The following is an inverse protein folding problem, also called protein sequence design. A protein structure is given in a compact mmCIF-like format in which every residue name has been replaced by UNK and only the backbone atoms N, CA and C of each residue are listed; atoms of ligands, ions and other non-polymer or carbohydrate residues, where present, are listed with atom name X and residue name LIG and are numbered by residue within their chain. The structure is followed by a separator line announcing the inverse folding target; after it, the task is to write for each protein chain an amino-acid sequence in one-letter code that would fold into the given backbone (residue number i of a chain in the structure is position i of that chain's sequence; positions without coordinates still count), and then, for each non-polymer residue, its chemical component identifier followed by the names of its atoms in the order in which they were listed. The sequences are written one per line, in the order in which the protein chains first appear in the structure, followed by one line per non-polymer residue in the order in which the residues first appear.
data_IF_889612979981
#
_entry.id   IF_889612979981
#
_cell.length_a   1.000
_cell.length_b   1.000
_cell.length_c   1.000
_cell.angle_alpha   90.00
_cell.angle_beta   90.00
_cell.angle_gamma   90.00
#
_symmetry.space_group_name_H-M   'P 1'
#
loop_
_entity.id
_entity.type
_entity.pdbx_description
1 polymer ?
#
# COMPACT_ATOMS: atom_id res chain seq x y z
N UNK A 1 -13.65 -0.98 20.90
CA UNK A 1 -14.93 -0.77 19.85
C UNK A 1 -13.87 0.26 18.57
N UNK A 2 -13.36 0.72 18.67
CA UNK A 2 -12.54 2.27 17.83
C UNK A 2 -11.09 1.05 17.44
N UNK A 3 -10.62 0.24 18.01
CA UNK A 3 -9.23 -0.57 17.67
C UNK A 3 -10.02 -1.75 16.58
N UNK A 4 -10.60 -2.57 17.09
CA UNK A 4 -11.43 -3.33 15.70
C UNK A 4 -11.86 -2.71 14.45
N UNK A 5 -12.86 -1.27 14.28
CA UNK A 5 -12.67 -0.93 13.12
C UNK A 5 -11.40 -0.66 12.34
N UNK A 6 -10.70 0.10 13.27
CA UNK A 6 -8.80 0.54 12.48
C UNK A 6 -8.46 -0.76 12.43
N UNK A 7 -8.28 -1.50 12.31
CA UNK A 7 -7.92 -3.15 12.16
C UNK A 7 -8.45 -3.54 10.69
N UNK A 8 -9.67 -3.40 10.86
CA UNK A 8 -10.92 -3.91 10.14
C UNK A 8 -10.42 -2.81 8.46
N UNK A 9 -10.35 -1.50 8.84
CA UNK A 9 -9.36 -0.80 7.62
C UNK A 9 -8.42 -0.63 6.90
N UNK A 10 -7.17 -1.30 8.00
CA UNK A 10 -5.99 -1.56 7.66
C UNK A 10 -5.91 -3.17 6.79
N UNK A 11 -6.92 -4.17 7.28
CA UNK A 11 -7.14 -5.16 6.24
C UNK A 11 -7.67 -5.13 4.84
N UNK A 12 -8.24 -3.98 4.90
CA UNK A 12 -8.92 -3.90 3.49
C UNK A 12 -8.22 -3.34 2.51
N UNK A 13 -7.27 -2.13 3.22
CA UNK A 13 -6.15 -1.79 2.21
C UNK A 13 -5.35 -2.47 1.75
N UNK A 14 -4.64 -3.73 2.64
CA UNK A 14 -3.86 -4.63 2.25
C UNK A 14 -4.75 -5.34 0.92
N UNK A 15 -5.91 -5.89 1.19
CA UNK A 15 -6.82 -6.78 0.11
C UNK A 15 -6.87 -5.90 -1.03
N UNK A 16 -7.10 -4.94 -1.15
CA UNK A 16 -7.05 -3.70 -2.39
C UNK A 16 -5.75 -3.27 -2.85
N UNK A 17 -4.77 -3.61 -1.94
CA UNK A 17 -3.46 -3.34 -2.32
C UNK A 17 -2.56 -4.84 -3.22
N UNK A 18 -3.21 -6.35 -3.03
CA UNK A 18 -2.98 -7.27 -3.51
C UNK A 18 -3.86 -7.21 -5.00
N UNK A 19 -5.13 -6.84 -4.71
CA UNK A 19 -5.68 -7.15 -5.82
C UNK A 19 -5.50 -5.78 -7.54
N UNK A 20 -4.67 -5.01 -6.46
CA UNK A 20 -4.67 -3.74 -7.59
C UNK A 20 -3.45 -3.93 -8.73
N UNK A 21 -2.09 -4.58 -7.46
CA UNK A 21 -0.63 -4.65 -8.16
C UNK A 21 -0.33 -6.05 -8.21
N UNK A 22 0.63 -6.19 -8.86
CA UNK A 22 1.21 -7.76 -9.15
C UNK A 22 2.48 -7.36 -8.34
N UNK A 23 2.96 -7.83 -7.31
CA UNK A 23 4.04 -7.68 -6.55
C UNK A 23 3.88 -6.44 -5.87
N UNK A 24 2.65 -6.10 -4.96
CA UNK A 24 3.07 -5.42 -3.88
C UNK A 24 4.26 -5.28 -2.96
N UNK A 25 5.04 -4.12 -2.80
CA UNK A 25 5.94 -4.51 -1.80
C UNK A 25 5.48 -2.68 -0.80
N UNK A 26 5.11 -2.73 0.30
CA UNK A 26 4.74 -1.76 1.15
C UNK A 26 6.31 -1.73 1.77
N UNK A 27 6.79 -0.31 1.87
CA UNK A 27 8.11 0.14 2.17
C UNK A 27 7.60 1.19 3.28
N UNK A 28 7.87 1.20 4.13
CA UNK A 28 7.88 1.98 5.15
C UNK A 28 9.34 3.02 5.14
N UNK A 29 8.69 4.34 4.67
CA UNK A 29 9.65 5.35 4.73
C UNK A 29 10.58 5.87 5.58
N UNK A 30 9.26 6.71 6.56
CA UNK A 30 9.72 6.96 7.94
C UNK A 30 8.29 6.50 9.33
N UNK A 31 9.17 6.60 10.46
CA UNK A 31 7.85 6.52 11.34
C UNK A 31 8.34 7.58 12.52
N UNK A 32 7.57 8.78 12.93
CA UNK A 32 8.02 9.88 13.66
C UNK A 32 6.64 9.68 14.91
N UNK A 33 7.36 9.70 15.69
CA UNK A 33 6.57 9.52 17.28
C UNK A 33 6.42 10.92 17.93
N UNK A 34 5.38 11.33 17.64
CA UNK A 34 5.18 13.16 18.71
C UNK A 34 4.71 12.63 20.45
N UNK A 35 5.50 12.75 20.93
CA UNK A 35 5.70 12.32 22.40
C UNK A 35 4.49 13.40 23.30
N UNK A 36 4.70 14.37 22.67
CA UNK A 36 3.76 15.48 23.38
C UNK A 36 2.13 15.27 22.75
N UNK A 37 2.20 14.61 21.44
CA UNK A 37 0.25 14.36 21.63
C UNK A 37 0.12 13.23 21.35
N UNK A 38 0.79 12.17 21.82
CA UNK A 38 0.87 10.81 21.53
C UNK A 38 0.28 10.26 20.76
N UNK A 39 1.06 10.69 19.53
CA UNK A 39 0.33 10.20 17.96
C UNK A 39 1.99 9.73 17.29
N UNK A 40 1.58 8.72 16.34
CA UNK A 40 2.76 7.98 15.90
C UNK A 40 2.29 8.50 13.84
N UNK A 41 2.90 8.76 13.29
CA UNK A 41 2.83 9.35 12.05
C UNK A 41 3.89 8.28 11.17
N UNK A 42 3.48 7.68 10.17
CA UNK A 42 3.79 5.96 9.31
C UNK A 42 3.68 7.23 7.89
N UNK A 43 5.33 7.87 7.46
CA UNK A 43 5.58 7.95 6.13
C UNK A 43 5.64 6.48 5.52
N UNK A 44 4.70 6.10 4.74
CA UNK A 44 5.26 4.61 4.05
C UNK A 44 4.44 5.17 2.17
N UNK A 45 5.08 4.05 1.76
CA UNK A 45 4.81 4.25 0.07
C UNK A 45 4.31 2.39 -0.86
N UNK A 46 3.51 2.79 -0.95
CA UNK A 46 3.27 0.97 -1.93
C UNK A 46 4.06 1.41 -3.25
N UNK A 47 4.89 0.69 -3.63
CA UNK A 47 6.14 -0.26 -4.82
C UNK A 47 4.98 -1.65 -5.58
N UNK A 48 5.16 -0.83 -6.32
CA UNK A 48 3.64 -2.30 -6.85
C UNK A 48 4.33 -1.96 -8.51
N UNK A 49 4.06 -3.17 -9.34
CA UNK A 49 3.74 -3.07 -10.72
C UNK A 49 2.66 -3.28 -10.95
N UNK A 50 1.98 -2.45 -11.59
CA UNK A 50 0.55 -2.29 -11.88
C UNK A 50 0.25 -2.87 -13.29
N UNK A 51 -0.25 -4.14 -12.91
CA UNK A 51 -0.69 -5.26 -13.96
C UNK A 51 -1.06 -4.26 -15.64
N UNK A 52 -1.37 -3.48 -15.33
CA UNK A 52 -1.96 -2.35 -16.63
C UNK A 52 -0.69 -2.10 -17.09
N UNK A 53 0.46 -1.72 -16.49
CA UNK A 53 1.76 -1.49 -17.10
C UNK A 53 2.49 -2.34 -17.68
N UNK A 54 2.33 -3.69 -17.32
CA UNK A 54 2.41 -4.94 -17.78
C UNK A 54 1.71 -5.54 -18.95
N UNK A 55 0.65 -5.21 -19.15
CA UNK A 55 -0.27 -5.56 -19.70
C UNK A 55 0.06 -4.45 -21.67
N UNK A 56 0.03 -3.18 -20.54
CA UNK A 56 0.99 -2.40 -21.85
C UNK A 56 1.86 -2.92 -22.70
N UNK A 57 3.13 -2.74 -21.70
CA UNK A 57 4.27 -3.28 -22.16
C UNK A 57 4.45 -4.85 -23.01
N UNK A 58 3.30 -5.69 -22.65
CA UNK A 58 3.39 -7.11 -23.31
C UNK A 58 2.50 -6.55 -25.08
N UNK A 59 1.48 -5.73 -24.91
CA UNK A 59 0.86 -5.02 -26.17
C UNK A 59 1.78 -4.34 -26.97
N UNK A 60 2.93 -3.10 -26.51
CA UNK A 60 3.69 -3.04 -27.63
C UNK A 60 5.04 -3.88 -28.22
N UNK A 61 4.79 -4.76 -27.38
CA UNK A 61 5.80 -5.78 -28.13
C UNK A 61 5.46 -7.21 -28.98
N UNK A 62 4.15 -7.12 -29.08
CA UNK A 62 3.26 -7.95 -29.75
C UNK A 62 3.23 -7.43 -31.24
N UNK A 63 2.96 -6.14 -31.17
CA UNK A 63 3.01 -5.09 -32.47
C UNK A 63 4.28 -4.59 -32.68
#
# INVERSE_FOLDING_TARGET
MELMSYAKELILLRFIDYMKFAHVKLDILKITMHSENDTVQVRWRIRGVTGWKMIRRLFYFLR
#
